data_IF_725831247335
#
_entry.id   IF_725831247335
#
_cell.length_a   1.000
_cell.length_b   1.000
_cell.length_c   1.000
_cell.angle_alpha   90.00
_cell.angle_beta   90.00
_cell.angle_gamma   90.00
#
_symmetry.space_group_name_H-M   'P 1'
#
loop_
_entity.id
_entity.type
_entity.pdbx_description
1 polymer ?
#
# COMPACT_ATOMS: atom_id res chain seq x y z
N UNK A 1 2.74 -33.47 5.61
CA UNK A 1 2.79 -32.50 4.14
C UNK A 1 1.33 -31.76 4.79
N UNK A 2 1.21 -30.37 5.39
CA UNK A 2 0.10 -29.78 5.86
C UNK A 2 -0.05 -28.80 5.12
N UNK A 3 -0.82 -28.59 3.74
CA UNK A 3 -1.23 -27.38 3.04
C UNK A 3 -2.20 -26.81 3.94
N UNK A 4 -1.28 -25.74 4.74
CA UNK A 4 -1.99 -25.11 5.36
C UNK A 4 -2.79 -23.48 4.38
N UNK A 5 -4.02 -23.67 3.88
CA UNK A 5 -4.08 -22.83 3.20
C UNK A 5 -4.71 -21.73 3.73
N UNK A 6 -4.24 -20.12 3.05
CA UNK A 6 -3.77 -19.47 4.04
C UNK A 6 -5.68 -18.85 4.16
N UNK A 7 -5.83 -18.67 5.38
CA UNK A 7 -7.50 -18.06 5.55
C UNK A 7 -7.22 -16.17 5.45
N UNK A 8 -8.09 -16.31 4.20
CA UNK A 8 -8.24 -14.76 3.38
C UNK A 8 -8.88 -14.28 4.21
N UNK A 9 -8.45 -13.55 4.98
CA UNK A 9 -8.81 -12.58 6.12
C UNK A 9 -9.45 -11.65 5.37
N UNK A 10 -10.85 -11.47 5.15
CA UNK A 10 -11.53 -10.40 4.95
C UNK A 10 -12.19 -9.25 5.71
N UNK A 11 -11.38 -7.75 5.84
CA UNK A 11 -11.90 -7.23 6.51
C UNK A 11 -12.59 -6.11 5.58
N UNK A 12 -13.70 -5.90 7.20
CA UNK A 12 -14.82 -4.44 6.15
C UNK A 12 -14.28 -2.90 6.59
N UNK A 13 -14.04 -2.51 5.77
CA UNK A 13 -13.52 -0.57 5.75
C UNK A 13 -14.79 -0.14 5.20
N UNK A 14 -14.93 0.55 5.95
CA UNK A 14 -15.97 1.94 6.00
C UNK A 14 -15.87 2.66 5.10
N UNK A 15 -16.18 3.44 4.64
CA UNK A 15 -16.15 4.69 3.78
C UNK A 15 -15.14 6.12 4.82
N UNK A 16 -15.60 5.80 5.81
CA UNK A 16 -15.21 7.07 6.88
C UNK A 16 -13.69 6.23 7.40
N UNK A 17 -13.68 4.78 7.36
CA UNK A 17 -12.03 4.52 7.83
C UNK A 17 -11.99 4.32 6.57
N UNK A 18 -11.74 4.51 5.40
CA UNK A 18 -11.06 4.90 4.04
C UNK A 18 -10.41 6.09 4.08
N UNK A 19 -11.20 7.47 4.45
CA UNK A 19 -10.88 8.72 4.52
C UNK A 19 -9.83 8.85 5.53
N UNK A 20 -9.69 7.99 6.64
CA UNK A 20 -8.88 7.61 7.66
C UNK A 20 -7.24 7.41 7.32
N UNK A 21 -8.06 6.08 7.04
CA UNK A 21 -6.44 5.79 6.09
C UNK A 21 -6.08 6.44 4.80
N UNK A 22 -6.68 6.94 4.37
CA UNK A 22 -6.07 7.98 3.11
C UNK A 22 -4.89 9.12 3.66
N UNK A 23 -5.76 9.40 5.08
CA UNK A 23 -5.16 10.97 5.62
C UNK A 23 -3.82 10.03 6.35
N UNK A 24 -3.92 8.64 7.21
CA UNK A 24 -2.78 8.44 7.64
C UNK A 24 -1.74 7.82 6.91
N UNK A 25 -2.07 7.54 5.96
CA UNK A 25 -1.06 7.01 4.63
C UNK A 25 -0.48 8.57 3.15
N UNK A 26 -1.19 9.25 3.57
CA UNK A 26 -0.92 10.82 3.08
C UNK A 26 0.23 11.26 4.18
N UNK A 27 -0.06 11.50 5.44
CA UNK A 27 0.78 11.75 6.32
C UNK A 27 2.06 10.94 6.57
N UNK A 28 2.14 10.28 6.38
CA UNK A 28 3.25 9.29 6.09
C UNK A 28 3.96 9.43 4.85
N UNK A 29 3.68 9.18 4.15
CA UNK A 29 4.64 9.58 2.98
C UNK A 29 4.94 10.37 2.63
N UNK A 30 4.26 12.11 2.94
CA UNK A 30 5.10 13.13 2.76
C UNK A 30 6.23 13.30 3.83
N UNK A 31 6.27 12.57 4.58
CA UNK A 31 7.86 12.60 5.52
C UNK A 31 9.03 11.36 4.97
N UNK A 32 8.51 10.47 3.85
CA UNK A 32 9.26 10.29 3.40
C UNK A 32 10.46 10.37 2.23
N UNK A 33 11.46 10.93 2.25
CA UNK A 33 12.49 11.15 1.28
C UNK A 33 12.10 10.55 0.13
N UNK A 34 12.48 11.14 -1.02
CA UNK A 34 12.10 10.50 -2.26
C UNK A 34 11.04 9.44 -2.52
N UNK A 35 9.78 10.13 -1.97
CA UNK A 35 8.44 10.03 -2.36
C UNK A 35 7.99 10.85 -3.26
N UNK A 36 7.39 10.71 -4.68
CA UNK A 36 6.87 12.00 -5.40
C UNK A 36 5.42 12.01 -5.39
N UNK A 37 5.18 10.78 -5.81
CA UNK A 37 3.25 10.65 -5.53
C UNK A 37 2.95 9.15 -5.04
N UNK A 38 1.76 9.32 -4.44
CA UNK A 38 1.13 7.60 -4.06
C UNK A 38 0.02 7.63 -4.86
N UNK A 39 -0.58 6.34 -5.41
CA UNK A 39 -2.19 6.48 -5.88
C UNK A 39 -2.43 4.96 -4.74
N UNK A 40 -3.57 5.05 -4.38
CA UNK A 40 -4.53 4.20 -3.70
C UNK A 40 -4.90 3.38 -5.12
N UNK A 41 -4.70 2.22 -4.87
CA UNK A 41 -5.97 1.15 -5.76
C UNK A 41 -6.44 0.16 -5.21
N UNK A 42 -7.34 -0.67 -5.86
CA UNK A 42 -7.70 -1.82 -6.14
C UNK A 42 -8.87 -2.01 -5.16
N UNK A 43 -9.25 -2.74 -4.52
CA UNK A 43 -10.60 -3.00 -3.86
C UNK A 43 -11.07 -2.14 -2.74
N UNK A 44 -9.84 -1.80 -2.47
CA UNK A 44 -9.94 -0.72 -1.34
C UNK A 44 -10.78 1.13 -1.82
N UNK A 45 -11.67 0.97 -3.41
CA UNK A 45 -11.96 1.99 -3.32
C UNK A 45 -13.16 1.86 -3.88
N UNK A 46 -13.51 0.36 -4.28
CA UNK A 46 -15.00 0.07 -4.93
C UNK A 46 -15.91 -1.16 -4.05
N UNK A 47 -14.69 -1.43 -3.07
CA UNK A 47 -15.85 -2.40 -2.02
C UNK A 47 -15.52 -2.10 -0.68
N UNK A 48 -16.82 -2.73 -0.19
CA UNK A 48 -16.60 -2.60 1.66
C UNK A 48 -15.62 -3.60 2.30
N UNK A 49 -15.42 -4.65 1.53
CA UNK A 49 -14.53 -5.76 1.79
C UNK A 49 -13.38 -5.98 1.35
N UNK A 50 -12.46 -5.74 2.03
CA UNK A 50 -10.90 -5.52 1.21
C UNK A 50 -10.17 -6.82 1.43
N UNK A 51 -9.19 -7.49 1.17
CA UNK A 51 -8.05 -8.26 1.65
C UNK A 51 -7.24 -7.69 1.99
N UNK A 52 -6.46 -6.47 1.10
CA UNK A 52 -5.29 -6.02 1.62
C UNK A 52 -5.88 -4.24 1.04
N UNK A 53 -4.55 -3.59 1.27
CA UNK A 53 -4.98 -1.94 0.48
C UNK A 53 -3.54 -1.82 -0.37
N UNK A 54 -4.09 -1.51 -1.68
CA UNK A 54 -2.86 -1.74 -2.21
C UNK A 54 -2.30 0.23 -2.30
N UNK A 55 -1.37 0.29 -2.34
CA UNK A 55 -0.64 1.37 -2.49
C UNK A 55 0.46 1.72 -3.64
N UNK A 56 0.09 2.05 -4.72
CA UNK A 56 1.22 2.55 -5.73
C UNK A 56 2.11 3.58 -5.75
N UNK A 57 3.39 3.62 -5.94
CA UNK A 57 4.75 4.29 -5.15
C UNK A 57 5.19 4.49 -6.31
N UNK A 58 5.37 6.46 -6.53
CA UNK A 58 6.03 6.81 -7.46
C UNK A 58 7.40 7.64 -6.90
N UNK A 59 8.77 7.41 -6.93
CA UNK A 59 10.06 7.80 -6.45
C UNK A 59 10.59 8.55 -7.43
N UNK A 60 11.64 9.30 -6.81
CA UNK A 60 12.23 9.64 -7.73
C UNK A 60 13.50 9.07 -8.15
N UNK A 61 14.60 9.55 -8.81
CA UNK A 61 15.63 8.54 -9.47
C UNK A 61 16.94 8.71 -7.78
N UNK A 62 17.05 9.70 -7.31
CA UNK A 62 17.61 8.96 -6.22
C UNK A 62 17.33 8.21 -5.16
N UNK A 63 16.06 7.69 -5.42
CA UNK A 63 15.07 6.47 -4.48
C UNK A 63 15.00 5.22 -4.92
N UNK A 64 14.59 5.47 -6.23
CA UNK A 64 14.85 4.15 -7.56
C UNK A 64 16.18 2.96 -7.29
N UNK A 65 16.99 3.51 -7.15
CA UNK A 65 18.07 2.36 -6.41
C UNK A 65 17.70 1.70 -5.23
N UNK A 66 17.32 2.53 -4.56
CA UNK A 66 16.57 1.56 -3.00
C UNK A 66 15.03 1.25 -2.90
N UNK A 67 14.59 0.81 -3.97
CA UNK A 67 12.74 0.96 -4.30
C UNK A 67 12.42 -0.03 -3.41
N UNK A 68 13.02 -1.07 -3.67
CA UNK A 68 12.52 -2.68 -3.21
C UNK A 68 12.66 -2.38 -1.12
N UNK A 69 13.87 -1.88 -1.42
CA UNK A 69 14.06 -1.80 0.46
C UNK A 69 13.00 -0.25 0.98
N UNK A 70 12.34 0.43 0.47
CA UNK A 70 11.54 1.47 0.51
C UNK A 70 10.15 0.64 0.31
N UNK A 71 9.89 0.14 -0.46
CA UNK A 71 8.61 -0.36 -0.35
C UNK A 71 8.21 -1.31 0.39
N UNK A 72 9.25 -2.08 1.12
CA UNK A 72 8.82 -3.36 1.63
C UNK A 72 8.86 -2.55 3.34
N UNK A 73 10.06 -1.79 3.68
CA UNK A 73 9.83 -1.08 4.57
C UNK A 73 8.41 -0.16 5.26
N UNK A 74 7.81 0.53 3.96
CA UNK A 74 6.93 1.15 3.76
C UNK A 74 5.21 0.14 4.02
N UNK A 75 5.69 -0.45 3.44
CA UNK A 75 4.50 -1.95 3.36
C UNK A 75 4.21 -2.47 5.02
N UNK A 76 5.44 -2.70 5.92
CA UNK A 76 5.08 -2.73 7.05
C UNK A 76 4.69 -1.90 7.58
N UNK A 77 5.51 -0.63 7.66
CA UNK A 77 5.21 0.20 8.73
C UNK A 77 3.73 0.84 8.45
N UNK A 78 3.48 0.94 7.24
CA UNK A 78 1.81 1.13 6.78
C UNK A 78 0.84 0.17 7.72
N UNK A 79 0.86 -1.44 7.11
CA UNK A 79 0.19 -2.05 7.89
C UNK A 79 0.29 -2.52 9.37
N UNK A 80 1.58 -2.10 10.25
CA UNK A 80 1.56 -2.02 11.04
C UNK A 80 0.44 -0.07 12.28
N UNK A 81 0.83 0.90 11.37
CA UNK A 81 0.15 1.78 11.85
C UNK A 81 -1.20 1.19 11.25
N UNK A 82 -1.93 0.71 10.34
CA UNK A 82 -3.25 0.62 10.21
C UNK A 82 -4.24 -0.67 10.37
N UNK A 83 -3.14 -1.77 10.97
CA UNK A 83 -3.83 -2.99 11.48
C UNK A 83 -4.33 -3.66 10.29
N UNK A 84 -4.17 -3.10 8.91
CA UNK A 84 -4.50 -3.93 7.62
C UNK A 84 -3.34 -3.82 7.16
N UNK A 85 -3.57 -5.45 6.15
CA UNK A 85 -2.21 -5.89 5.33
C UNK A 85 -2.27 -4.29 4.32
N UNK A 86 -1.31 -4.04 4.02
CA UNK A 86 -0.97 -3.29 2.86
C UNK A 86 0.09 -3.53 1.85
N UNK A 87 -0.36 -3.87 0.86
CA UNK A 87 0.93 -3.84 -0.62
C UNK A 87 1.43 -2.70 -1.22
N UNK A 88 2.79 -2.66 -0.79
CA UNK A 88 3.41 -1.11 -1.44
C UNK A 88 4.02 -1.68 -2.68
N UNK A 89 3.97 -1.11 -3.71
CA UNK A 89 4.73 -1.36 -5.38
C UNK A 89 5.33 -0.36 -5.88
N UNK A 90 6.35 -0.40 -6.30
CA UNK A 90 6.81 0.97 -7.03
C UNK A 90 6.50 1.06 -8.48
N UNK A 91 5.92 2.13 -9.11
CA UNK A 91 5.64 2.28 -10.08
C UNK A 91 6.34 2.90 -11.32
N UNK A 92 7.53 3.15 -11.10
CA UNK A 92 8.83 3.15 -11.77
C UNK A 92 9.37 2.18 -12.84
N UNK A 93 9.23 1.34 -12.72
CA UNK A 93 9.26 -0.03 -13.29
C UNK A 93 8.06 -0.69 -13.66
N UNK A 94 7.08 -0.64 -13.23
CA UNK A 94 6.05 -1.14 -13.09
C UNK A 94 5.55 -0.95 -14.79
N UNK A 95 4.43 -1.64 -15.38
CA UNK A 95 4.45 -1.55 -17.36
C UNK A 95 3.69 -0.81 -16.95
N UNK A 96 3.00 -0.25 -18.42
CA UNK A 96 1.94 0.73 -18.10
C UNK A 96 0.83 0.38 -17.65
N UNK A 97 0.13 -1.29 -17.98
CA UNK A 97 -1.09 -2.11 -17.93
C UNK A 97 -1.25 -2.06 -16.26
N UNK A 98 0.10 -1.88 -15.61
CA UNK A 98 -0.42 -2.08 -14.12
C UNK A 98 -1.19 -1.58 -12.89
N UNK A 99 -1.91 -0.63 -13.35
CA UNK A 99 -2.91 0.82 -12.53
C UNK A 99 -4.01 0.54 -13.89
#
# INVERSE_FOLDING_TARGET
MAEGGMKTVVYTVSPEQREVLSRQFREHLEQEAGVRFAYLYGSVLGSDRVHDVDVGLFLDDTAVPRQATIANNLSATLTAKVRLPVDVRVLNEAPLSFL
#
